data_IF_781189109268
#
_entry.id   IF_781189109268
#
_cell.length_a   1.000
_cell.length_b   1.000
_cell.length_c   1.000
_cell.angle_alpha   90.00
_cell.angle_beta   90.00
_cell.angle_gamma   90.00
#
_symmetry.space_group_name_H-M   'P 1'
#
loop_
_entity.id
_entity.type
_entity.pdbx_description
1 polymer ?
#
# COMPACT_ATOMS: atom_id res chain seq x y z
N UNK A 1 34.91 9.41 19.91
CA UNK A 1 34.21 8.66 18.34
C UNK A 1 32.93 8.45 18.79
N UNK A 2 31.85 9.17 18.15
CA UNK A 2 30.57 9.75 18.37
C UNK A 2 29.47 7.96 18.38
N UNK A 3 28.50 7.55 18.99
CA UNK A 3 27.48 6.28 19.13
C UNK A 3 26.96 6.92 17.54
N UNK A 4 26.56 7.92 17.27
CA UNK A 4 26.02 8.60 15.91
C UNK A 4 27.28 8.25 14.78
N UNK A 5 28.28 8.20 14.81
CA UNK A 5 29.22 7.92 14.02
C UNK A 5 28.96 6.60 13.34
N UNK A 6 29.14 5.76 14.64
CA UNK A 6 29.04 4.52 14.34
C UNK A 6 27.80 3.27 14.03
N UNK A 7 26.74 4.20 13.94
CA UNK A 7 25.59 3.95 14.06
C UNK A 7 25.52 4.04 12.48
N UNK A 8 25.99 5.45 11.83
CA UNK A 8 26.15 6.09 10.36
C UNK A 8 26.71 5.00 9.49
N UNK A 9 27.78 4.41 10.18
CA UNK A 9 28.77 3.44 9.50
C UNK A 9 28.03 2.04 9.16
N UNK A 10 27.79 1.79 10.33
CA UNK A 10 27.14 0.49 10.79
C UNK A 10 25.97 0.11 9.92
N UNK A 11 24.71 1.14 9.53
CA UNK A 11 24.19 1.16 8.32
C UNK A 11 24.42 1.19 6.77
N UNK A 12 25.25 1.70 6.86
CA UNK A 12 25.76 2.49 5.40
C UNK A 12 26.24 1.26 4.31
N UNK A 13 26.44 0.06 5.21
CA UNK A 13 26.82 -1.47 4.07
C UNK A 13 25.83 -2.58 4.63
N UNK A 14 25.06 -3.50 3.28
CA UNK A 14 24.70 -4.10 3.72
C UNK A 14 23.46 -4.24 2.49
N UNK A 15 22.23 -5.49 2.11
CA UNK A 15 21.52 -5.31 1.17
C UNK A 15 20.56 -4.31 1.00
N UNK A 16 19.89 -3.98 2.63
CA UNK A 16 19.49 -2.58 2.81
C UNK A 16 20.31 -1.74 3.17
N UNK A 17 21.16 -1.52 2.99
CA UNK A 17 21.92 0.15 3.20
C UNK A 17 21.60 0.99 2.32
N UNK A 18 21.51 2.34 3.19
CA UNK A 18 21.31 3.82 2.64
C UNK A 18 21.44 3.98 1.27
N UNK A 19 23.03 3.66 0.96
CA UNK A 19 23.46 3.70 -0.42
C UNK A 19 23.22 2.83 -1.22
N UNK A 20 22.54 1.61 -1.24
CA UNK A 20 23.15 0.47 -1.87
C UNK A 20 21.37 0.40 -2.64
N UNK A 21 21.47 0.04 -3.89
CA UNK A 21 22.52 -0.27 -4.52
C UNK A 21 23.15 1.07 -5.73
N UNK A 22 23.04 2.46 -5.08
CA UNK A 22 22.91 3.36 -5.29
C UNK A 22 22.58 4.71 -4.21
N UNK A 23 23.56 6.19 -4.05
CA UNK A 23 23.36 7.05 -2.98
C UNK A 23 22.30 8.15 -3.95
N UNK A 24 20.97 8.28 -3.13
CA UNK A 24 20.45 8.71 -4.19
C UNK A 24 20.21 10.58 -4.58
N UNK A 25 21.74 11.54 -3.82
CA UNK A 25 22.62 12.59 -3.34
C UNK A 25 23.18 12.15 -4.74
N UNK A 26 23.82 11.05 -6.02
CA UNK A 26 24.27 11.13 -7.13
C UNK A 26 23.64 11.52 -8.35
N UNK A 27 21.90 11.42 -7.76
CA UNK A 27 21.19 12.25 -8.76
C UNK A 27 21.41 13.38 -9.30
N UNK A 28 21.11 13.83 -10.46
CA UNK A 28 21.12 14.91 -10.68
C UNK A 28 20.03 16.19 -10.90
N UNK A 29 18.89 15.68 -10.25
CA UNK A 29 18.13 16.41 -9.63
C UNK A 29 17.39 15.63 -8.49
N UNK A 30 16.42 16.01 -7.52
CA UNK A 30 16.31 15.98 -6.44
C UNK A 30 15.56 14.96 -6.51
N UNK A 31 15.92 13.90 -5.89
CA UNK A 31 15.46 12.21 -5.67
C UNK A 31 13.92 12.06 -5.15
N UNK A 32 13.88 13.09 -4.76
CA UNK A 32 12.03 12.68 -4.53
C UNK A 32 11.11 12.65 -4.85
N UNK A 33 11.63 13.07 -6.61
CA UNK A 33 10.81 12.96 -7.88
C UNK A 33 10.54 11.43 -8.36
N UNK A 34 11.76 11.14 -7.76
CA UNK A 34 11.95 9.06 -8.40
C UNK A 34 11.22 8.47 -7.00
N UNK A 35 10.68 9.12 -5.57
CA UNK A 35 9.94 8.40 -4.88
C UNK A 35 8.72 8.80 -5.27
N UNK A 36 8.17 9.73 -5.76
CA UNK A 36 6.79 9.75 -6.32
C UNK A 36 6.08 9.19 -7.11
N UNK A 37 7.30 9.28 -8.14
CA UNK A 37 7.17 7.89 -9.41
C UNK A 37 7.10 6.44 -8.72
N UNK A 38 7.67 6.17 -7.63
CA UNK A 38 7.80 4.64 -7.14
C UNK A 38 7.09 4.68 -6.70
N UNK A 39 5.64 5.52 -5.76
CA UNK A 39 5.12 5.46 -4.93
C UNK A 39 3.52 5.58 -5.70
N UNK A 40 3.95 5.92 -6.94
CA UNK A 40 2.54 5.84 -7.21
C UNK A 40 2.31 4.86 -8.04
N UNK A 41 3.49 4.28 -8.63
CA UNK A 41 3.76 2.21 -9.13
C UNK A 41 3.06 1.93 -8.15
N UNK A 42 3.47 2.11 -6.78
CA UNK A 42 2.94 1.05 -5.86
C UNK A 42 1.72 0.90 -5.67
N UNK A 43 1.05 2.43 -5.53
CA UNK A 43 0.10 2.49 -5.28
C UNK A 43 -0.57 2.21 -6.62
N UNK A 44 -0.56 1.92 -7.89
CA UNK A 44 -1.15 1.35 -8.59
C UNK A 44 -0.94 -0.14 -8.76
N UNK A 45 0.27 -0.51 -8.22
CA UNK A 45 0.24 -1.91 -8.11
C UNK A 45 -0.90 -2.69 -6.67
N UNK A 46 -1.04 -1.59 -5.85
CA UNK A 46 -2.36 -2.22 -5.42
C UNK A 46 -3.65 -2.23 -5.66
N UNK A 47 -4.10 -2.08 -6.89
CA UNK A 47 -5.15 -2.43 -7.54
C UNK A 47 -6.28 -3.25 -6.99
N UNK A 48 -5.19 -4.56 -7.08
CA UNK A 48 -6.16 -5.71 -6.54
C UNK A 48 -6.44 -5.91 -5.42
N UNK A 49 -6.29 -4.61 -4.43
CA UNK A 49 -6.50 -5.07 -3.28
C UNK A 49 -7.52 -3.70 -3.10
N UNK A 50 -8.04 -3.06 -4.05
CA UNK A 50 -9.32 -2.03 -4.08
C UNK A 50 -10.44 -2.66 -4.25
N UNK A 51 -11.62 -1.74 -4.02
CA UNK A 51 -12.95 -2.53 -3.94
C UNK A 51 -12.78 -2.48 -5.89
N UNK A 52 -12.66 -1.75 -6.36
CA UNK A 52 -12.94 -2.19 -8.16
C UNK A 52 -12.15 -2.77 -8.80
N UNK A 53 -10.72 -3.43 -8.16
CA UNK A 53 -10.13 -4.52 -8.66
C UNK A 53 -10.84 -5.90 -8.32
N UNK A 54 -11.59 -5.74 -7.28
CA UNK A 54 -12.11 -7.48 -6.65
C UNK A 54 -13.41 -7.29 -7.34
N UNK A 55 -14.33 -6.38 -7.79
CA UNK A 55 -15.77 -6.09 -8.29
C UNK A 55 -15.84 -6.74 -9.34
N UNK A 56 -14.84 -7.45 -10.31
CA UNK A 56 -14.41 -7.56 -11.87
C UNK A 56 -15.00 -9.04 -11.50
N UNK A 57 -14.75 -9.62 -9.93
CA UNK A 57 -14.49 -10.75 -9.68
C UNK A 57 -15.59 -11.43 -9.27
N UNK A 58 -17.06 -10.71 -8.59
CA UNK A 58 -17.72 -10.78 -7.98
C UNK A 58 -18.87 -12.22 -8.25
N UNK A 59 -19.34 -11.95 -9.60
CA UNK A 59 -19.99 -12.89 -10.78
C UNK A 59 -19.62 -14.96 -10.63
N UNK A 60 -18.02 -14.92 -10.85
CA UNK A 60 -17.24 -15.93 -11.40
C UNK A 60 -17.16 -16.25 -9.78
N UNK A 61 -16.56 -15.57 -8.50
CA UNK A 61 -16.14 -15.64 -7.18
C UNK A 61 -17.47 -16.63 -6.76
N UNK A 62 -19.03 -15.69 -6.83
CA UNK A 62 -20.28 -16.82 -6.26
C UNK A 62 -20.41 -17.61 -7.22
N UNK A 63 -20.48 -18.31 -8.37
CA UNK A 63 -20.83 -19.33 -9.30
C UNK A 63 -19.82 -20.45 -8.98
N UNK A 64 -18.23 -20.12 -9.06
CA UNK A 64 -17.38 -21.31 -8.31
C UNK A 64 -17.47 -21.48 -6.51
N UNK A 65 -17.78 -20.60 -5.97
CA UNK A 65 -17.69 -20.84 -4.29
C UNK A 65 -18.51 -21.31 -4.23
N UNK A 66 -20.31 -21.44 -4.99
CA UNK A 66 -21.49 -21.46 -4.39
C UNK A 66 -21.98 -20.51 -3.60
N UNK A 67 -21.89 -19.04 -3.33
CA UNK A 67 -22.00 -18.39 -2.34
C UNK A 67 -22.73 -17.11 -3.38
N UNK A 68 -23.66 -16.82 -2.03
CA UNK A 68 -25.40 -15.76 -2.60
C UNK A 68 -24.32 -14.63 -2.26
N UNK A 69 -24.71 -13.64 -2.61
CA UNK A 69 -24.48 -12.34 -3.19
C UNK A 69 -23.88 -11.77 -1.65
N UNK A 70 -25.33 -11.85 -1.02
CA UNK A 70 -25.37 -11.60 0.18
C UNK A 70 -23.86 -12.02 1.65
N UNK A 71 -23.70 -13.36 1.22
CA UNK A 71 -22.84 -14.12 2.09
C UNK A 71 -21.11 -13.61 1.09
N UNK A 72 -20.99 -13.53 0.49
CA UNK A 72 -20.10 -12.80 -0.54
C UNK A 72 -19.86 -11.60 -0.10
N UNK A 73 -20.67 -10.48 -0.21
CA UNK A 73 -20.59 -9.28 0.49
C UNK A 73 -20.10 -9.17 2.00
N UNK A 74 -20.91 -10.04 2.98
CA UNK A 74 -20.38 -9.73 4.22
C UNK A 74 -19.47 -10.52 4.60
N UNK A 75 -18.59 -11.43 3.70
CA UNK A 75 -17.09 -11.46 3.84
C UNK A 75 -16.50 -10.43 2.96
N UNK A 76 -16.46 -10.20 2.16
CA UNK A 76 -16.03 -8.84 1.73
C UNK A 76 -15.70 -7.49 2.72
N UNK A 77 -16.94 -7.67 3.73
CA UNK A 77 -17.35 -6.61 4.74
C UNK A 77 -16.56 -6.95 6.05
N UNK A 78 -16.32 -7.93 6.21
CA UNK A 78 -15.66 -8.46 7.28
C UNK A 78 -14.17 -8.51 7.24
N UNK A 79 -13.74 -9.20 6.14
CA UNK A 79 -12.27 -8.81 5.74
C UNK A 79 -11.57 -7.44 5.77
N UNK A 80 -12.51 -6.23 5.00
CA UNK A 80 -12.53 -5.15 5.34
C UNK A 80 -12.44 -3.95 6.33
N UNK A 81 -13.47 -4.62 7.54
CA UNK A 81 -13.51 -4.22 9.10
C UNK A 81 -12.19 -5.09 9.23
N UNK A 82 -11.98 -5.83 9.85
CA UNK A 82 -10.69 -7.33 10.33
C UNK A 82 -9.29 -6.16 9.64
N UNK A 83 -9.28 -5.67 8.20
CA UNK A 83 -7.90 -5.08 7.76
C UNK A 83 -7.80 -3.57 8.45
N UNK A 84 -8.79 -3.08 8.55
CA UNK A 84 -8.63 -1.92 9.42
C UNK A 84 -8.34 -2.01 10.59
N UNK A 85 -8.84 -2.79 11.17
CA UNK A 85 -8.43 -2.73 12.75
C UNK A 85 -7.42 -3.44 12.88
N UNK A 86 -6.60 -3.86 12.08
CA UNK A 86 -5.50 -4.35 11.91
C UNK A 86 -4.28 -3.47 11.58
N UNK A 87 -4.78 -1.71 10.56
CA UNK A 87 -3.62 -1.03 10.05
C UNK A 87 -3.01 -0.11 11.39
N UNK A 88 -3.29 0.16 12.37
CA UNK A 88 -2.65 0.73 13.26
C UNK A 88 -1.52 0.39 13.79
N UNK A 89 -1.54 -1.24 14.02
CA UNK A 89 -0.27 -2.12 14.36
C UNK A 89 0.50 -2.38 13.06
N UNK A 90 0.23 -2.67 11.77
CA UNK A 90 0.96 -2.83 11.00
C UNK A 90 1.75 -1.01 10.59
N UNK A 91 0.97 -0.18 10.82
CA UNK A 91 1.38 1.22 11.15
C UNK A 91 2.92 0.99 11.80
N UNK A 92 2.89 1.23 13.11
CA UNK A 92 3.92 0.76 13.78
C UNK A 92 5.08 -0.17 13.68
N UNK A 93 4.22 -1.21 12.95
CA UNK A 93 6.03 -2.12 12.20
C UNK A 93 6.65 -1.38 10.51
N UNK A 94 5.43 -0.29 10.10
CA UNK A 94 6.06 0.75 9.17
C UNK A 94 6.95 1.26 9.50
N UNK A 95 6.71 2.14 10.82
CA UNK A 95 7.47 3.27 11.42
C UNK A 95 8.72 2.29 12.08
N UNK A 96 8.78 1.40 12.55
CA UNK A 96 10.47 0.54 12.77
C UNK A 96 10.91 0.02 11.67
N UNK A 97 10.33 -0.26 10.65
CA UNK A 97 11.09 -1.31 9.40
C UNK A 97 11.51 -0.10 8.56
N UNK A 98 10.83 0.76 8.93
CA UNK A 98 11.22 1.97 7.09
C UNK A 98 9.94 1.66 6.39
N UNK A 99 9.96 2.87 5.09
CA UNK A 99 9.49 2.66 3.86
C UNK A 99 9.94 1.74 2.63
N UNK A 100 11.14 1.37 2.52
CA UNK A 100 11.74 0.45 1.63
C UNK A 100 11.41 -1.18 2.16
N UNK A 101 11.71 -1.33 3.17
CA UNK A 101 11.87 -2.61 3.51
C UNK A 101 10.03 -3.47 3.47
N UNK A 102 9.13 -2.05 4.06
CA UNK A 102 7.75 -2.21 4.48
C UNK A 102 7.44 -2.26 2.50
N UNK A 103 7.79 -1.31 1.80
CA UNK A 103 7.15 -1.25 0.63
C UNK A 103 7.63 -2.97 -0.16
N UNK A 104 8.88 -3.33 -0.06
CA UNK A 104 9.28 -4.26 -0.81
C UNK A 104 7.99 -5.57 0.20
N UNK A 105 8.00 -5.60 1.49
CA UNK A 105 7.35 -6.88 2.14
C UNK A 105 6.01 -6.72 2.08
N UNK A 106 4.97 -5.60 1.40
CA UNK A 106 3.92 -5.32 1.20
C UNK A 106 3.41 -5.70 -0.52
N UNK A 107 4.57 -5.76 -1.20
CA UNK A 107 4.69 -5.95 -2.25
C UNK A 107 4.38 -7.50 -2.61
N UNK A 108 5.60 -8.51 -1.80
CA UNK A 108 5.43 -9.81 -1.75
C UNK A 108 4.19 -10.40 -1.06
N UNK A 109 3.80 -9.67 -0.46
CA UNK A 109 2.78 -10.06 0.78
C UNK A 109 1.54 -10.12 -0.32
N UNK A 110 1.83 -8.77 -1.18
CA UNK A 110 0.16 -8.62 -2.17
C UNK A 110 0.37 -9.93 -2.78
N UNK A 111 1.54 -9.79 -3.52
CA UNK A 111 1.61 -11.35 -5.29
C UNK A 111 1.26 -12.78 -3.85
N UNK A 112 1.62 -13.24 -2.77
CA UNK A 112 1.20 -14.04 -2.40
C UNK A 112 -0.27 -14.21 -1.80
N UNK A 113 -0.83 -13.11 -1.68
CA UNK A 113 -2.53 -13.61 -1.18
C UNK A 113 -3.23 -13.67 -3.12
N UNK A 114 -2.66 -12.70 -4.13
CA UNK A 114 -3.23 -12.77 -5.02
C UNK A 114 -2.98 -14.67 -5.66
N UNK A 115 -1.94 -15.35 -5.35
CA UNK A 115 -2.06 -16.72 -5.64
C UNK A 115 -2.63 -17.56 -4.75
N UNK A 116 -2.99 -17.03 -3.35
CA UNK A 116 -3.83 -17.84 -2.58
C UNK A 116 -5.13 -17.40 -3.43
N UNK A 117 -5.80 -16.42 -3.63
CA UNK A 117 -6.72 -16.34 -4.27
C UNK A 117 -7.17 -16.57 -5.42
N UNK A 118 -5.99 -16.70 -6.33
CA UNK A 118 -6.40 -17.98 -7.40
C UNK A 118 -6.67 -19.30 -6.96
N UNK A 119 -6.10 -19.78 -5.96
CA UNK A 119 -6.49 -21.04 -5.39
C UNK A 119 -7.66 -21.35 -4.18
N UNK A 120 -8.21 -20.49 -4.42
CA UNK A 120 -9.80 -20.05 -3.36
C UNK A 120 -10.73 -21.35 -3.56
N UNK A 121 -10.80 -21.59 -4.80
CA UNK A 121 -11.75 -22.86 -5.01
C UNK A 121 -11.19 -23.97 -4.94
N UNK A 122 -10.08 -24.86 -5.29
CA UNK A 122 -10.03 -26.10 -4.63
C UNK A 122 -9.70 -26.06 -3.19
N UNK A 123 -9.44 -24.80 -2.64
CA UNK A 123 -8.80 -24.87 -1.12
C UNK A 123 -10.27 -24.40 -0.07
N UNK A 124 -11.11 -24.14 -0.92
CA UNK A 124 -12.87 -24.51 -0.04
C UNK A 124 -13.76 -25.85 -0.64
N UNK A 125 -12.86 -26.77 -1.80
CA UNK A 125 -13.38 -27.66 -1.47
C UNK A 125 -13.10 -28.48 -0.93
N UNK A 126 -11.46 -28.46 -0.42
CA UNK A 126 -10.73 -29.16 0.55
C UNK A 126 -10.98 -29.09 1.46
N UNK A 127 -11.16 -27.93 2.45
CA UNK A 127 -11.99 -27.70 3.61
C UNK A 127 -13.04 -28.45 3.76
N UNK A 128 -14.37 -28.40 2.43
CA UNK A 128 -15.38 -28.56 2.59
C UNK A 128 -15.88 -29.91 2.75
N UNK A 129 -14.67 -30.67 2.69
CA UNK A 129 -14.59 -32.22 3.11
C UNK A 129 -14.72 -32.49 4.81
N UNK A 130 -14.55 -31.31 5.50
CA UNK A 130 -14.53 -31.28 6.73
C UNK A 130 -15.39 -30.51 7.28
N UNK A 131 -15.63 -29.19 7.38
CA UNK A 131 -16.72 -28.43 7.31
C UNK A 131 -17.89 -28.20 6.29
N UNK A 132 -19.20 -27.48 6.53
CA UNK A 132 -19.88 -27.44 5.69
C UNK A 132 -19.44 -26.56 4.31
N UNK A 133 -19.91 -26.58 2.94
CA UNK A 133 -18.56 -26.43 1.83
C UNK A 133 -19.34 -25.11 2.07
N UNK A 134 -20.36 -24.40 2.45
CA UNK A 134 -20.99 -23.02 2.27
C UNK A 134 -20.48 -22.20 3.37
N UNK A 135 -20.20 -22.82 4.24
CA UNK A 135 -19.20 -21.84 5.32
C UNK A 135 -17.19 -22.14 4.86
N UNK A 136 -17.07 -23.21 4.59
CA UNK A 136 -15.38 -23.56 4.23
C UNK A 136 -15.29 -22.46 3.42
N UNK A 137 -16.14 -22.27 2.29
CA UNK A 137 -16.13 -21.28 1.39
C UNK A 137 -15.99 -20.09 1.39
N UNK A 138 -16.94 -19.35 2.16
CA UNK A 138 -16.95 -18.17 3.37
C UNK A 138 -15.77 -17.93 4.06
N UNK A 139 -15.06 -18.52 4.29
CA UNK A 139 -14.08 -18.49 5.54
C UNK A 139 -12.58 -18.61 4.78
N UNK A 140 -12.32 -19.45 3.54
CA UNK A 140 -11.19 -19.08 2.74
C UNK A 140 -11.84 -17.44 2.19
N UNK A 141 -12.71 -17.51 1.13
CA UNK A 141 -12.76 -16.15 0.53
C UNK A 141 -12.33 -15.05 1.89
N UNK A 142 -13.18 -15.08 2.56
CA UNK A 142 -13.27 -13.70 3.63
C UNK A 142 -12.05 -13.68 4.27
N UNK A 143 -10.93 -14.76 4.49
CA UNK A 143 -9.55 -14.57 5.16
C UNK A 143 -8.69 -14.05 3.51
N UNK A 144 -8.89 -14.31 2.26
CA UNK A 144 -8.60 -13.52 1.18
C UNK A 144 -8.61 -12.28 1.16
N UNK A 145 -9.93 -11.68 1.17
CA UNK A 145 -10.24 -10.43 1.43
C UNK A 145 -9.92 -9.71 2.13
N UNK A 146 -9.60 -10.12 3.84
CA UNK A 146 -8.72 -9.57 4.46
C UNK A 146 -6.94 -9.14 4.87
N UNK A 147 -6.61 -10.34 3.74
CA UNK A 147 -5.26 -10.48 3.62
C UNK A 147 -4.81 -9.75 2.31
N UNK A 148 -5.73 -9.13 1.39
CA UNK A 148 -5.14 -8.39 0.01
C UNK A 148 -5.64 -7.10 0.67
N UNK A 149 -7.06 -6.78 1.34
CA UNK A 149 -6.57 -5.15 1.63
C UNK A 149 -6.15 -5.16 2.77
N UNK A 150 -5.34 -5.71 3.37
CA UNK A 150 -4.35 -5.27 4.62
C UNK A 150 -3.35 -4.98 3.67
N UNK A 151 -2.70 -6.41 3.11
CA UNK A 151 -1.67 -5.90 2.27
C UNK A 151 -1.36 -5.00 0.99
N UNK A 152 -2.12 -5.00 -0.04
CA UNK A 152 -1.80 -3.77 -0.95
C UNK A 152 -2.75 -2.76 -0.56
N UNK A 153 -4.20 -2.92 -0.31
CA UNK A 153 -4.83 -1.67 0.37
C UNK A 153 -4.27 -0.79 1.44
N UNK A 154 -4.03 -1.31 2.31
CA UNK A 154 -3.59 -1.12 3.54
C UNK A 154 -2.10 -0.44 3.75
N UNK A 155 -1.12 -1.41 3.91
CA UNK A 155 -0.17 -1.20 4.04
C UNK A 155 0.91 -0.96 2.85
N UNK A 156 0.69 -1.06 1.61
CA UNK A 156 1.32 -0.76 0.45
C UNK A 156 1.10 0.97 -0.04
N UNK A 157 -0.02 0.83 -0.18
CA UNK A 157 -0.94 2.17 -0.41
C UNK A 157 -0.02 2.94 0.67
N UNK A 158 -0.33 3.00 2.30
CA UNK A 158 0.06 3.61 3.25
C UNK A 158 1.97 3.86 2.81
N UNK A 159 2.31 3.12 2.95
CA UNK A 159 3.78 2.62 2.64
C UNK A 159 3.74 4.31 1.58
N UNK A 160 3.31 4.43 0.54
CA UNK A 160 3.54 4.79 -0.39
C UNK A 160 3.46 6.47 -0.02
N UNK A 161 2.33 6.62 0.36
CA UNK A 161 1.80 7.94 1.07
C UNK A 161 2.64 8.67 1.98
N UNK A 162 3.23 8.06 2.86
CA UNK A 162 4.84 8.37 3.91
C UNK A 162 5.23 8.33 3.29
N UNK A 163 5.85 7.73 2.16
CA UNK A 163 7.42 7.67 1.34
C UNK A 163 7.17 9.31 0.64
N UNK A 164 6.09 9.85 0.07
CA UNK A 164 5.72 11.12 -0.25
C UNK A 164 5.67 11.87 0.10
N UNK A 165 5.30 11.60 1.74
CA UNK A 165 4.75 12.57 3.20
C UNK A 165 6.57 12.97 3.50
N UNK A 166 7.55 11.74 3.65
CA UNK A 166 8.81 12.31 4.32
C UNK A 166 9.45 12.93 3.07
N UNK A 167 10.12 13.25 1.80
CA UNK A 167 10.71 13.77 0.90
C UNK A 167 10.21 15.12 0.57
N UNK A 168 8.81 15.48 1.06
CA UNK A 168 8.36 16.42 0.76
C UNK A 168 7.34 17.21 1.68
N UNK A 169 8.08 18.27 1.95
CA UNK A 169 7.09 19.28 2.73
C UNK A 169 6.48 20.59 2.09
N UNK A 170 6.64 21.82 1.32
CA UNK A 170 6.23 22.60 0.69
C UNK A 170 5.49 22.23 0.24
N UNK A 171 6.18 21.18 -1.08
CA UNK A 171 5.51 21.16 -2.74
C UNK A 171 4.93 19.45 -2.17
N UNK A 172 4.63 18.91 -0.57
CA UNK A 172 4.11 17.78 -0.74
C UNK A 172 2.75 17.75 -1.59
N UNK A 173 1.61 19.06 -1.20
CA UNK A 173 0.36 19.01 -2.17
C UNK A 173 0.50 19.08 -3.73
N UNK A 174 1.62 19.37 -4.02
CA UNK A 174 1.89 19.53 -5.64
C UNK A 174 2.39 17.74 -5.99
N UNK A 175 3.18 17.25 -5.15
CA UNK A 175 3.93 15.70 -5.23
C UNK A 175 2.38 14.74 -5.09
N UNK A 176 1.78 14.98 -4.15
CA UNK A 176 0.75 13.79 -4.17
C UNK A 176 -0.20 14.47 -5.05
N UNK A 177 -0.83 15.40 -5.75
CA UNK A 177 -1.80 15.99 -6.93
C UNK A 177 -0.98 14.95 -8.39
N UNK A 178 -0.08 15.25 -8.56
CA UNK A 178 0.73 14.96 -9.83
C UNK A 178 0.62 12.87 -9.58
N UNK A 179 1.03 12.28 -7.90
CA UNK A 179 0.45 11.06 -7.75
C UNK A 179 -0.77 10.87 -8.47
N UNK A 180 -1.85 11.67 -7.61
CA UNK A 180 -3.24 11.07 -7.32
C UNK A 180 -3.65 11.43 -8.89
N UNK A 181 -3.11 11.88 -10.17
CA UNK A 181 -4.19 12.26 -11.22
C UNK A 181 -3.78 10.73 -12.14
N UNK A 182 -2.54 10.14 -11.56
CA UNK A 182 -1.96 9.08 -12.58
C UNK A 182 -2.28 8.14 -11.62
N UNK A 183 -2.98 7.74 -10.86
CA UNK A 183 -3.33 6.98 -9.56
C UNK A 183 -4.72 6.58 -10.23
N UNK A 184 -5.37 7.73 -10.12
CA UNK A 184 -7.14 8.16 -10.47
C UNK A 184 -7.22 7.22 -12.00
N UNK A 185 -6.69 7.87 -13.02
CA UNK A 185 -6.74 7.28 -14.04
C UNK A 185 -6.15 6.02 -14.47
N UNK A 186 -5.28 5.16 -13.21
CA UNK A 186 -5.07 4.00 -13.28
C UNK A 186 -6.51 3.02 -13.01
N UNK A 187 -6.53 3.80 -11.86
CA UNK A 187 -7.78 2.78 -11.24
C UNK A 187 -9.29 3.43 -11.97
N UNK A 188 -9.47 3.99 -12.72
CA UNK A 188 -10.46 4.23 -13.66
C UNK A 188 -10.49 3.10 -15.06
N UNK A 189 -9.45 2.71 -15.35
CA UNK A 189 -9.13 1.98 -16.67
C UNK A 189 -8.40 0.79 -16.42
N UNK A 190 -9.13 0.43 -14.21
CA UNK A 190 -7.97 -1.14 -14.02
C UNK A 190 -9.23 -2.24 -14.35
N UNK A 191 -10.73 -1.55 -14.02
CA UNK A 191 -11.84 -2.58 -14.43
C UNK A 191 -11.99 -3.33 -15.75
N UNK A 192 -11.54 -2.61 -16.49
CA UNK A 192 -11.35 -3.33 -18.17
C UNK A 192 -10.24 -3.61 -18.17
N UNK A 193 -8.93 -3.99 -17.91
CA UNK A 193 -7.76 -4.65 -18.12
C UNK A 193 -8.28 -5.48 -17.35
N UNK A 194 -8.42 -5.82 -15.88
CA UNK A 194 -8.91 -6.79 -15.36
C UNK A 194 -9.91 -8.11 -15.93
N UNK A 195 -10.96 -7.46 -16.28
CA UNK A 195 -12.35 -7.83 -17.39
C UNK A 195 -11.35 -8.79 -18.31
N UNK A 196 -10.47 -7.85 -19.48
CA UNK A 196 -10.03 -8.77 -20.64
C UNK A 196 -8.89 -9.66 -20.07
N UNK A 197 -8.47 -9.84 -18.82
CA UNK A 197 -7.64 -10.69 -18.23
C UNK A 197 -8.15 -11.37 -18.05
N UNK A 198 -9.45 -11.78 -17.17
CA UNK A 198 -10.28 -12.15 -16.75
C UNK A 198 -10.79 -13.36 -17.81
N UNK A 199 -11.24 -12.94 -19.48
CA UNK A 199 -11.65 -13.39 -19.74
C UNK A 199 -11.03 -14.15 -21.12
N UNK A 200 -9.49 -14.04 -20.54
CA UNK A 200 -8.24 -14.19 -21.23
C UNK A 200 -7.84 -15.63 -20.56
N UNK A 201 -7.68 -15.75 -19.94
CA UNK A 201 -7.29 -16.44 -18.51
C UNK A 201 -7.50 -17.04 -17.60
N UNK A 202 -8.91 -16.90 -17.76
CA UNK A 202 -9.93 -17.38 -16.16
C UNK A 202 -9.89 -16.51 -14.83
N UNK A 203 -10.31 -16.44 -14.08
CA UNK A 203 -10.66 -15.67 -13.00
C UNK A 203 -8.71 -16.12 -11.87
N UNK A 204 -8.75 -17.28 -12.35
CA UNK A 204 -7.45 -17.70 -11.61
C UNK A 204 -6.04 -17.91 -12.29
N UNK A 205 -6.18 -17.88 -13.66
CA UNK A 205 -5.22 -17.21 -14.79
C UNK A 205 -5.04 -15.34 -14.42
N UNK A 206 -5.94 -14.86 -14.26
CA UNK A 206 -6.28 -13.61 -13.54
C UNK A 206 -5.37 -12.89 -12.44
N UNK A 207 -5.97 -13.46 -11.43
CA UNK A 207 -5.11 -13.55 -10.00
C UNK A 207 -3.21 -13.78 -10.36
N UNK A 208 -3.30 -14.88 -10.96
CA UNK A 208 -1.35 -15.43 -11.06
C UNK A 208 -0.43 -14.22 -12.07
N UNK A 209 -1.23 -13.88 -12.93
CA UNK A 209 -0.86 -12.79 -13.92
C UNK A 209 -0.76 -11.75 -12.90
N UNK A 210 -1.43 -11.10 -11.93
CA UNK A 210 -1.26 -9.87 -11.22
C UNK A 210 -0.51 -10.10 -10.20
N UNK A 211 -0.42 -11.42 -9.73
CA UNK A 211 0.52 -11.53 -8.47
C UNK A 211 1.62 -12.12 -8.64
N UNK A 212 2.55 -12.55 -10.04
CA UNK A 212 3.20 -12.23 -10.72
C UNK A 212 3.51 -10.92 -11.31
N UNK A 213 3.30 -10.20 -12.14
CA UNK A 213 2.64 -8.96 -12.44
C UNK A 213 3.68 -8.21 -10.72
N UNK A 214 2.76 -8.18 -9.92
CA UNK A 214 3.11 -7.36 -8.46
C UNK A 214 4.36 -7.75 -8.12
N UNK A 215 5.31 -8.82 -8.23
CA UNK A 215 6.46 -9.43 -7.77
C UNK A 215 7.28 -9.10 -8.57
N UNK A 216 7.24 -9.36 -9.70
CA UNK A 216 8.38 -9.38 -10.68
C UNK A 216 8.68 -7.55 -11.19
N UNK A 217 7.62 -7.04 -11.63
CA UNK A 217 7.61 -5.38 -11.49
C UNK A 217 7.94 -4.67 -10.88
N UNK A 218 6.91 -4.66 -9.13
CA UNK A 218 6.88 -3.90 -8.81
C UNK A 218 8.33 -4.38 -7.44
N UNK A 219 8.36 -5.50 -6.92
CA UNK A 219 9.57 -6.04 -6.42
C UNK A 219 10.99 -5.36 -6.50
N UNK A 220 11.10 -5.94 -7.50
CA UNK A 220 12.31 -5.39 -7.59
C UNK A 220 12.62 -3.69 -7.98
N UNK A 221 11.65 -2.76 -8.67
CA UNK A 221 11.05 -1.05 -8.25
C UNK A 221 11.19 -0.82 -6.48
N UNK A 222 10.29 -1.53 -5.81
CA UNK A 222 10.15 -1.73 -4.28
C UNK A 222 11.41 -1.07 -3.77
N UNK A 223 12.45 -2.24 -4.00
CA UNK A 223 13.99 -2.21 -3.61
C UNK A 223 14.61 -1.77 -4.34
N UNK A 224 14.55 -1.29 -5.26
CA UNK A 224 15.58 -0.06 -5.79
C UNK A 224 15.31 1.13 -5.71
N UNK A 225 13.95 1.57 -6.01
CA UNK A 225 13.68 3.22 -6.08
C UNK A 225 13.27 3.64 -4.58
N UNK A 226 12.32 3.01 -3.51
CA UNK A 226 12.19 3.22 -2.22
C UNK A 226 13.54 3.88 -1.28
N UNK A 227 13.13 4.67 -0.26
CA UNK A 227 14.45 5.22 0.30
C UNK A 227 13.29 5.63 1.65
N UNK A 228 14.16 5.32 2.82
CA UNK A 228 13.08 5.93 4.00
C UNK A 228 12.93 7.79 4.04
N UNK A 229 13.94 8.39 4.19
CA UNK A 229 14.16 9.69 4.58
C UNK A 229 15.48 10.42 3.63
N UNK A 230 14.72 11.44 3.27
CA UNK A 230 16.19 12.12 2.78
C UNK A 230 17.01 12.49 3.60
N UNK A 231 17.10 12.56 4.95
CA UNK A 231 18.15 13.52 5.79
C UNK A 231 19.14 11.39 6.07
N UNK A 232 18.79 10.27 5.91
CA UNK A 232 19.46 9.40 5.86
C UNK A 232 20.62 9.45 4.45
N UNK A 233 20.17 9.82 3.75
CA UNK A 233 21.51 10.04 2.27
C UNK A 233 22.17 11.70 2.70
N UNK A 234 21.79 12.18 3.63
CA UNK A 234 22.28 14.07 3.68
C UNK A 234 21.83 14.96 2.75
N UNK A 235 20.49 15.10 2.51
CA UNK A 235 19.89 15.62 1.69
C UNK A 235 18.39 16.29 2.12
N UNK A 236 17.78 17.38 2.45
CA UNK A 236 16.65 17.89 2.73
C UNK A 236 15.58 17.82 2.25
N UNK A 237 14.53 17.62 3.09
CA UNK A 237 13.28 17.83 2.06
C UNK A 237 13.08 19.07 1.21
N UNK A 238 12.49 18.63 0.09
CA UNK A 238 12.22 19.28 -0.91
C UNK A 238 13.89 19.93 -1.69
N UNK A 239 14.75 19.39 -1.72
CA UNK A 239 15.92 19.37 -1.77
C UNK A 239 16.21 20.59 -1.22
N UNK A 240 15.79 21.18 -0.34
CA UNK A 240 16.38 22.36 -0.02
C UNK A 240 15.68 23.85 -0.59
N UNK A 241 14.93 23.11 -1.29
CA UNK A 241 13.79 24.91 -1.45
C UNK A 241 13.35 25.50 -0.59
N UNK A 242 13.37 26.55 -0.80
CA UNK A 242 12.95 27.44 0.33
C UNK A 242 11.18 28.22 0.17
N UNK A 243 10.64 27.64 1.33
CA UNK A 243 9.43 28.36 1.21
C UNK A 243 9.21 29.44 0.14
N UNK A 244 8.09 28.97 -1.04
CA UNK A 244 8.11 30.72 -1.55
C UNK A 244 7.08 31.61 -0.43
N UNK A 245 7.19 32.65 -0.32
CA UNK A 245 7.64 33.71 0.58
C UNK A 245 5.84 34.31 0.97
N UNK A 246 5.18 33.15 0.73
CA UNK A 246 3.43 33.00 1.27
C UNK A 246 3.19 32.91 2.95
N UNK A 247 4.22 32.88 3.35
CA UNK A 247 4.15 32.75 4.95
C UNK A 247 2.56 33.30 5.25
N UNK A 248 1.92 32.42 5.58
CA UNK A 248 0.71 32.44 6.21
C UNK A 248 1.09 31.93 7.48
N UNK A 249 1.27 33.05 8.61
CA UNK A 249 2.00 32.77 9.82
C UNK A 249 0.90 31.52 10.67
N UNK A 250 -0.18 31.55 10.49
CA UNK A 250 -1.29 30.48 10.75
C UNK A 250 -1.03 28.81 10.40
N UNK A 251 -0.24 28.80 9.29
CA UNK A 251 -0.03 27.08 8.74
C UNK A 251 1.27 26.70 9.50
N UNK A 252 2.00 27.22 10.26
CA UNK A 252 3.15 26.86 11.35
C UNK A 252 2.98 25.71 12.28
N UNK A 253 3.31 24.60 11.60
CA UNK A 253 3.07 23.30 12.68
C UNK A 253 3.73 23.68 13.70
N UNK A 254 3.12 24.24 15.26
CA UNK A 254 3.74 24.25 16.22
C UNK A 254 4.36 23.06 17.01
N UNK A 255 3.85 21.91 16.82
CA UNK A 255 4.16 20.74 17.53
C UNK A 255 3.44 19.72 16.77
N UNK A 256 3.97 18.57 17.21
CA UNK A 256 3.68 17.29 16.55
C UNK A 256 2.83 16.34 17.44
N UNK A 257 2.09 16.07 17.49
CA UNK A 257 0.69 15.10 18.31
C UNK A 257 1.13 13.84 18.43
N UNK A 258 1.57 13.25 19.55
CA UNK A 258 1.44 11.71 19.94
C UNK A 258 0.39 11.74 19.67
N UNK A 259 0.30 10.17 19.00
CA UNK A 259 -0.88 9.06 19.22
C UNK A 259 -2.21 9.73 20.30
N UNK A 260 -1.90 9.78 21.64
CA UNK A 260 -2.62 9.85 22.89
C UNK A 260 -3.55 11.19 22.83
N UNK A 261 -2.25 11.98 22.49
CA UNK A 261 -2.92 13.79 22.16
C UNK A 261 -3.74 13.58 21.14
N UNK A 262 -3.87 13.16 19.97
CA UNK A 262 -4.04 13.21 18.85
C UNK A 262 -5.87 12.63 18.93
N UNK A 263 -5.61 11.64 19.51
CA UNK A 263 -6.89 10.68 20.24
C UNK A 263 -7.82 11.89 21.08
N UNK A 264 -7.11 12.35 21.60
CA UNK A 264 -8.04 13.36 22.64
C UNK A 264 -8.39 14.63 22.01
N UNK A 265 -7.78 15.35 20.79
CA UNK A 265 -8.48 16.01 20.48
C UNK A 265 -9.97 16.10 19.51
N UNK A 266 -10.61 17.38 19.06
CA UNK A 266 -11.45 17.38 18.57
C UNK A 266 -11.55 17.04 17.26
N UNK A 267 -10.05 17.95 16.52
CA UNK A 267 -10.24 18.04 15.75
C UNK A 267 -10.03 16.65 14.83
N UNK A 268 -9.52 15.76 15.39
CA UNK A 268 -8.77 14.36 15.03
C UNK A 268 -10.31 13.65 14.76
N UNK A 269 -11.71 13.76 15.62
CA UNK A 269 -12.51 13.31 15.11
C UNK A 269 -13.69 13.69 14.45
N UNK A 270 -13.85 14.91 14.28
CA UNK A 270 -14.15 15.95 12.56
C UNK A 270 -13.45 15.11 11.44
N UNK A 271 -12.80 15.21 11.64
CA UNK A 271 -11.96 14.82 10.50
C UNK A 271 -12.14 13.75 9.80
N UNK A 272 -11.93 12.83 10.71
CA UNK A 272 -12.23 11.37 10.25
C UNK A 272 -13.61 10.84 9.76
N UNK A 273 -14.67 12.05 10.89
CA UNK A 273 -16.01 11.59 10.50
C UNK A 273 -16.07 12.43 8.92
N UNK A 274 -15.58 12.98 8.93
CA UNK A 274 -15.73 13.64 7.20
C UNK A 274 -15.25 13.14 6.31
N UNK A 275 -14.03 12.75 6.57
CA UNK A 275 -13.53 11.41 5.99
C UNK A 275 -14.58 9.80 5.62
N UNK A 276 -14.97 9.84 6.49
CA UNK A 276 -15.89 8.37 6.66
C UNK A 276 -17.29 8.73 6.02
N UNK A 277 -17.93 9.55 5.86
CA UNK A 277 -19.21 10.35 4.92
C UNK A 277 -18.63 10.53 3.63
N UNK A 278 -17.39 10.93 3.56
CA UNK A 278 -16.98 11.15 2.12
C UNK A 278 -16.61 9.61 1.09
N UNK A 279 -16.07 8.26 2.11
CA UNK A 279 -15.86 7.43 1.27
C UNK A 279 -17.08 6.49 1.44
#
# INVERSE_FOLDING_TARGET
INVAEEKLTSNASGFWGVRTPFAPSACPFFYGWVIVFAATLGTIASIPGQTMGFTVFTDVLMEELGLSRVELSLAYCLGTVASGLTLPWLGRVLDRWGERKMAVASVAATGAVLFYLAACAPMSHGLGRILPTGFAAFVVIGIGFYLVRAAAQGVLSMTCRNAIGKWFDHRRGLAMAISSILVSFSFSMSPKWIEWLKERHGYDGAWIIMGLGTIVIMGPRAWLLFRDTPEDDGLLMDGGAKPAAHNNPDMHIEREFTRDEAVRDYSFWVFNAAFGFWA
#
